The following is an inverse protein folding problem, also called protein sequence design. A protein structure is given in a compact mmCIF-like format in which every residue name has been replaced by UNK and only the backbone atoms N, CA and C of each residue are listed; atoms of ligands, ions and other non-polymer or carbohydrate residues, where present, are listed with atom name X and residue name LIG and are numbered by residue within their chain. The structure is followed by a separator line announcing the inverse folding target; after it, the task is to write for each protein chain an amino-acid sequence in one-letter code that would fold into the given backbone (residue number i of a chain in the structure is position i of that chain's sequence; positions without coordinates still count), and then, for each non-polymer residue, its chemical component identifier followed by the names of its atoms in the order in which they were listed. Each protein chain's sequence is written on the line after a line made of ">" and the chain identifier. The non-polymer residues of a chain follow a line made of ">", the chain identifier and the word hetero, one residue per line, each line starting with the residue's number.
data_IF_308568367480
#
_entry.id   IF_308568367480
#
_cell.length_a   1.000
_cell.length_b   1.000
_cell.length_c   1.000
_cell.angle_alpha   90.00
_cell.angle_beta   90.00
_cell.angle_gamma   90.00
#
_symmetry.space_group_name_H-M   'P 1'
#
loop_
_entity.id
_entity.type
_entity.pdbx_description
1 polymer ?
#
# COMPACT_ATOMS: atom_id res chain seq x y z
N UNK A 1 4.65 26.34 0.72
CA UNK A 1 3.64 26.08 2.26
C UNK A 1 3.62 24.35 1.31
N UNK A 2 3.87 23.27 2.05
CA UNK A 2 3.48 22.20 1.52
C UNK A 2 2.77 21.68 2.68
N UNK A 3 1.50 21.87 2.29
CA UNK A 3 0.70 21.07 3.16
C UNK A 3 0.64 19.34 3.46
N UNK A 4 0.98 19.33 3.96
CA UNK A 4 1.37 17.89 4.05
C UNK A 4 0.13 17.17 4.87
N UNK A 5 0.04 16.12 3.73
CA UNK A 5 -0.95 14.94 3.67
C UNK A 5 -1.04 14.30 5.06
N UNK A 6 -2.13 14.45 5.72
CA UNK A 6 -2.36 13.92 6.74
C UNK A 6 -2.86 12.21 6.41
N UNK A 7 -1.79 11.14 5.96
CA UNK A 7 -1.98 10.22 5.06
C UNK A 7 -3.61 9.58 6.20
N UNK A 8 -3.05 9.74 8.20
CA UNK A 8 -3.86 9.04 9.03
C UNK A 8 -5.19 9.21 8.88
N UNK A 9 -5.47 10.79 8.36
CA UNK A 9 -6.79 11.18 9.19
C UNK A 9 -7.35 10.64 7.40
N UNK A 10 -6.80 10.69 6.36
CA UNK A 10 -7.63 10.46 5.36
C UNK A 10 -8.34 8.61 5.29
N UNK A 11 -6.99 8.37 5.71
CA UNK A 11 -7.33 6.74 6.40
C UNK A 11 -8.14 6.16 7.38
N UNK A 12 -8.37 6.98 8.10
CA UNK A 12 -9.44 6.92 9.20
C UNK A 12 -10.66 7.06 8.48
N UNK A 13 -11.09 8.24 7.76
CA UNK A 13 -12.69 8.41 7.02
C UNK A 13 -12.75 7.57 6.25
N UNK A 14 -11.87 6.56 5.62
CA UNK A 14 -12.31 5.24 5.24
C UNK A 14 -11.65 4.00 5.14
N UNK A 15 -12.00 3.33 6.22
CA UNK A 15 -12.02 2.05 6.60
C UNK A 15 -11.38 0.63 5.04
N UNK A 16 -12.82 1.01 4.41
CA UNK A 16 -12.14 0.22 3.16
C UNK A 16 -10.71 0.68 2.43
N UNK A 17 -10.12 1.61 2.91
CA UNK A 17 -9.18 2.35 2.20
C UNK A 17 -7.77 1.77 3.06
N UNK A 18 -8.14 1.43 4.07
CA UNK A 18 -6.91 0.99 4.81
C UNK A 18 -7.00 -0.79 5.09
N UNK A 19 -8.56 -1.43 4.44
CA UNK A 19 -8.69 -2.84 4.32
C UNK A 19 -7.64 -3.09 2.84
N UNK A 20 -8.23 -2.09 1.63
CA UNK A 20 -6.81 -2.11 0.66
C UNK A 20 -5.33 -1.99 0.73
N UNK A 21 -5.16 -1.17 1.40
CA UNK A 21 -3.98 -0.73 1.83
C UNK A 21 -2.79 -2.07 2.38
N UNK A 22 -4.05 -2.88 2.79
CA UNK A 22 -3.06 -4.33 3.56
C UNK A 22 -3.04 -5.15 3.18
N UNK A 23 -4.32 -5.03 2.05
CA UNK A 23 -4.30 -6.08 0.87
C UNK A 23 -3.00 -6.20 -0.20
N UNK A 24 -2.85 -5.16 -0.28
CA UNK A 24 -1.20 -4.67 -0.94
C UNK A 24 -0.24 -5.17 -0.23
N UNK A 25 -0.08 -4.77 0.70
CA UNK A 25 1.05 -5.43 1.60
C UNK A 25 1.11 -6.87 1.62
N UNK A 26 -0.04 -7.28 1.70
CA UNK A 26 -0.29 -9.05 1.96
C UNK A 26 0.48 -9.69 1.06
N UNK A 27 -0.76 -9.49 -0.10
CA UNK A 27 -0.53 -10.11 -1.31
C UNK A 27 0.62 -10.27 -2.06
N UNK A 28 1.76 -9.14 -2.08
CA UNK A 28 2.43 -9.27 -2.38
C UNK A 28 3.76 -9.94 -1.33
N UNK A 29 3.19 -9.74 0.08
CA UNK A 29 4.54 -10.33 0.81
C UNK A 29 4.95 -12.09 0.48
N UNK A 30 5.98 -12.35 0.50
CA UNK A 30 6.64 -13.42 0.04
C UNK A 30 7.43 -14.13 1.45
N UNK A 31 7.12 -14.98 2.38
CA UNK A 31 7.52 -15.57 3.24
C UNK A 31 8.56 -16.73 3.05
N UNK A 32 9.18 -17.19 3.86
CA UNK A 32 10.04 -18.28 3.92
C UNK A 32 9.45 -19.48 3.99
N UNK A 33 10.52 -20.90 4.44
CA UNK A 33 9.29 -21.94 4.72
C UNK A 33 9.43 -21.67 6.37
N UNK A 34 9.56 -20.64 7.12
CA UNK A 34 9.34 -20.70 8.93
C UNK A 34 8.30 -19.93 8.91
N UNK A 35 8.17 -19.20 7.86
CA UNK A 35 6.82 -17.86 7.98
C UNK A 35 7.38 -16.74 8.17
N UNK A 36 8.79 -16.53 7.96
CA UNK A 36 9.60 -15.29 8.21
C UNK A 36 9.60 -14.21 6.76
N UNK A 37 9.18 -13.23 7.03
CA UNK A 37 9.19 -11.94 5.69
C UNK A 37 10.49 -11.86 4.85
N UNK A 38 10.72 -12.39 3.31
CA UNK A 38 11.77 -12.25 2.86
C UNK A 38 11.88 -11.18 1.99
N UNK A 39 10.68 -10.68 1.55
CA UNK A 39 10.85 -9.20 0.69
C UNK A 39 9.91 -8.01 1.51
N UNK A 40 9.98 -7.80 2.90
CA UNK A 40 9.41 -7.04 3.48
C UNK A 40 9.08 -5.40 3.24
N UNK A 41 10.38 -4.83 2.89
CA UNK A 41 10.49 -3.82 2.29
C UNK A 41 9.82 -3.21 1.06
N UNK A 42 9.58 -4.52 0.03
CA UNK A 42 8.89 -4.49 -1.33
C UNK A 42 7.64 -4.49 -0.90
N UNK A 43 7.13 -4.76 0.02
CA UNK A 43 5.80 -5.12 0.69
C UNK A 43 5.27 -3.70 1.02
N UNK A 44 6.06 -3.27 2.11
CA UNK A 44 5.59 -2.16 2.27
C UNK A 44 5.86 -0.66 1.57
N UNK A 45 6.65 -0.61 0.86
CA UNK A 45 6.99 0.19 -0.59
C UNK A 45 5.82 0.24 -1.22
N UNK A 46 4.83 -1.36 -1.53
CA UNK A 46 4.01 -1.21 -2.70
C UNK A 46 2.57 -0.80 -1.66
N UNK A 47 2.70 -0.92 -0.31
CA UNK A 47 1.32 -0.25 0.09
C UNK A 47 1.23 1.06 0.21
N UNK A 48 2.83 1.82 0.42
CA UNK A 48 2.63 3.13 0.39
C UNK A 48 2.47 3.42 -0.82
N UNK A 49 2.54 3.15 -2.24
CA UNK A 49 2.44 3.32 -3.32
C UNK A 49 1.00 3.36 -3.14
N UNK A 50 0.36 2.87 -3.05
CA UNK A 50 -1.31 2.62 -2.93
C UNK A 50 -1.38 4.03 -1.55
N UNK A 51 -0.97 4.12 -0.97
CA UNK A 51 -1.39 5.00 0.04
C UNK A 51 -0.96 6.80 -0.89
N UNK A 52 -0.17 6.72 -1.21
CA UNK A 52 -0.11 8.29 -1.81
C UNK A 52 -0.69 8.20 -3.01
N UNK A 53 -0.98 7.14 -3.88
CA UNK A 53 -2.04 7.41 -4.81
C UNK A 53 -3.61 7.34 -4.29
N UNK A 54 -3.80 7.07 -3.69
CA UNK A 54 -5.38 7.34 -2.96
C UNK A 54 -5.74 8.88 -2.39
N UNK A 55 -4.39 8.94 -1.32
CA UNK A 55 -4.53 10.60 -0.99
C UNK A 55 -3.98 11.69 -1.93
N UNK A 56 -3.06 11.33 -2.71
CA UNK A 56 -2.59 12.39 -4.29
C UNK A 56 -3.48 12.34 -5.49
N UNK A 57 -4.15 11.21 -5.56
CA UNK A 57 -4.25 10.79 -7.24
C UNK A 57 -3.48 10.74 -8.28
N UNK A 58 -2.01 10.40 -7.72
CA UNK A 58 -0.63 10.57 -8.23
C UNK A 58 -0.26 9.19 -8.31
N UNK A 59 0.59 8.37 -8.90
CA UNK A 59 1.83 7.56 -9.14
C UNK A 59 2.57 8.12 -8.34
N UNK A 60 3.42 7.23 -7.77
CA UNK A 60 4.64 8.15 -7.00
C UNK A 60 5.79 8.47 -7.98
N UNK A 61 6.57 8.97 -8.37
CA UNK A 61 7.28 9.09 -9.29
C UNK A 61 8.47 7.96 -8.99
N UNK A 62 8.93 7.18 -10.63
CA UNK A 62 9.67 6.07 -10.34
C UNK A 62 8.48 4.77 -9.67
N UNK A 63 7.76 4.73 -8.99
CA UNK A 63 6.90 3.73 -8.89
C UNK A 63 6.35 2.68 -10.19
N UNK A 64 5.83 1.78 -10.08
CA UNK A 64 5.06 0.83 -11.39
C UNK A 64 3.66 1.00 -10.36
N UNK A 65 2.75 1.20 -11.46
CA UNK A 65 1.53 1.01 -11.34
C UNK A 65 1.15 -0.22 -10.24
N UNK A 66 0.38 -0.37 -9.54
CA UNK A 66 -0.34 -1.21 -9.10
C UNK A 66 -1.20 -2.12 -9.57
N UNK A 67 -1.16 -3.86 -9.38
CA UNK A 67 -1.69 -4.69 -10.48
C UNK A 67 -3.22 -5.00 -9.74
N UNK A 68 -4.00 -5.37 -10.34
CA UNK A 68 -4.98 -5.27 -9.71
C UNK A 68 -5.46 -6.44 -8.87
N UNK A 69 -4.69 -7.33 -9.18
CA UNK A 69 -4.63 -8.29 -8.05
C UNK A 69 -3.80 -7.96 -6.61
N UNK A 70 -3.06 -7.40 -6.73
CA UNK A 70 -2.27 -6.72 -5.99
C UNK A 70 -3.23 -6.14 -4.47
N UNK A 71 -4.44 -5.86 -5.09
CA UNK A 71 -5.56 -4.69 -4.73
C UNK A 71 -6.80 -5.18 -3.86
N UNK A 72 -6.76 -7.05 -4.47
CA UNK A 72 -7.90 -8.00 -4.31
C UNK A 72 -7.96 -8.42 -2.77
N UNK A 73 -9.50 -8.32 -2.03
CA UNK A 73 -9.44 -8.97 -0.66
C UNK A 73 -9.78 -10.21 -1.04
N UNK A 74 -9.12 -11.32 -0.49
CA UNK A 74 -9.49 -12.88 -0.34
C UNK A 74 -10.43 -12.97 0.91
#
# INVERSE_FOLDING_TARGET
>A
MSEGIDYWAELRDSPSQAEVCFAVFVNVLELDAQGEPVNEKYAERRAATWLYQYCTGELPPGEAALEAWECELH
#
